data_IF_436001306126
#
_entry.id   IF_436001306126
#
_cell.length_a   1.000
_cell.length_b   1.000
_cell.length_c   1.000
_cell.angle_alpha   90.00
_cell.angle_beta   90.00
_cell.angle_gamma   90.00
#
_symmetry.space_group_name_H-M   'P 1'
#
loop_
_entity.id
_entity.type
_entity.pdbx_description
1 polymer ?
#
# COMPACT_ATOMS: atom_id res chain seq x y z
N UNK A 1 41.97 -39.67 -43.81
CA UNK A 1 40.64 -39.33 -43.31
C UNK A 1 40.32 -40.32 -42.00
N UNK A 2 40.98 -39.54 -41.10
CA UNK A 2 40.76 -40.32 -39.63
C UNK A 2 39.31 -39.42 -38.93
N UNK A 3 38.34 -40.60 -38.94
CA UNK A 3 36.88 -40.28 -38.65
C UNK A 3 37.34 -40.92 -36.76
N UNK A 4 37.69 -39.89 -35.97
CA UNK A 4 37.01 -39.82 -34.32
C UNK A 4 35.88 -40.56 -34.24
N UNK A 5 35.94 -42.01 -33.87
CA UNK A 5 34.63 -42.73 -33.22
C UNK A 5 34.52 -42.00 -31.78
N UNK A 6 33.23 -40.92 -31.64
CA UNK A 6 32.85 -40.67 -30.28
C UNK A 6 32.27 -42.11 -29.65
N UNK A 7 33.14 -42.54 -28.57
CA UNK A 7 32.66 -43.98 -27.89
C UNK A 7 31.39 -43.52 -27.40
N UNK A 8 30.66 -44.59 -27.30
CA UNK A 8 29.17 -44.40 -26.68
C UNK A 8 29.61 -44.61 -25.23
N UNK A 9 28.89 -42.97 -24.30
CA UNK A 9 29.55 -42.82 -22.65
C UNK A 9 28.88 -43.90 -22.14
N UNK A 10 29.95 -44.17 -21.00
CA UNK A 10 29.93 -45.81 -20.09
C UNK A 10 28.62 -45.93 -19.64
N UNK A 11 27.93 -47.08 -19.43
CA UNK A 11 26.64 -47.38 -18.35
C UNK A 11 26.43 -46.32 -17.06
N UNK A 12 27.50 -46.28 -16.60
CA UNK A 12 27.52 -45.84 -15.33
C UNK A 12 27.60 -43.80 -15.35
N UNK A 13 28.39 -43.62 -16.77
CA UNK A 13 28.09 -41.96 -17.04
C UNK A 13 26.37 -41.63 -17.27
N UNK A 14 26.10 -43.16 -17.87
CA UNK A 14 24.43 -42.94 -18.24
C UNK A 14 23.69 -42.57 -17.46
N UNK A 15 24.16 -43.33 -16.51
CA UNK A 15 23.10 -43.42 -15.09
C UNK A 15 23.64 -42.42 -13.92
N UNK A 16 24.73 -41.70 -13.90
CA UNK A 16 25.05 -40.55 -13.52
C UNK A 16 24.26 -39.17 -14.32
N UNK A 17 24.26 -38.83 -15.22
CA UNK A 17 23.91 -38.27 -16.16
C UNK A 17 21.74 -38.08 -15.79
N UNK A 18 21.20 -39.67 -16.13
CA UNK A 18 20.03 -39.73 -15.57
C UNK A 18 19.56 -39.11 -13.97
N UNK A 19 20.57 -39.43 -13.44
CA UNK A 19 20.26 -39.18 -11.99
C UNK A 19 20.31 -37.56 -11.69
N UNK A 20 21.21 -36.80 -12.50
CA UNK A 20 21.76 -35.62 -12.70
C UNK A 20 20.41 -34.48 -13.31
N UNK A 21 19.43 -35.56 -14.05
CA UNK A 21 18.49 -34.66 -14.84
C UNK A 21 17.35 -34.79 -14.38
N UNK A 22 17.21 -36.06 -13.40
CA UNK A 22 16.06 -36.49 -12.57
C UNK A 22 15.94 -35.04 -11.24
N UNK A 23 17.37 -35.01 -10.67
CA UNK A 23 17.26 -34.30 -9.77
C UNK A 23 17.27 -32.74 -10.19
N UNK A 24 17.70 -32.30 -11.25
CA UNK A 24 17.40 -30.97 -11.80
C UNK A 24 15.99 -30.75 -12.26
N UNK A 25 15.67 -32.11 -12.47
CA UNK A 25 14.08 -31.45 -13.50
C UNK A 25 13.26 -31.77 -11.51
N UNK A 26 13.55 -32.32 -10.69
CA UNK A 26 12.61 -32.34 -9.52
C UNK A 26 12.78 -30.90 -8.59
N UNK A 27 13.91 -30.45 -8.99
CA UNK A 27 14.62 -28.87 -8.32
C UNK A 27 13.36 -28.10 -9.29
N UNK A 28 13.61 -27.93 -10.91
CA UNK A 28 12.47 -27.00 -11.36
C UNK A 28 11.27 -27.28 -10.72
N UNK A 29 10.93 -28.48 -10.60
CA UNK A 29 9.57 -28.36 -10.66
C UNK A 29 8.97 -28.23 -9.07
N UNK A 30 10.14 -28.21 -8.49
CA UNK A 30 9.31 -27.68 -6.65
C UNK A 30 9.26 -26.13 -6.85
N UNK A 31 10.54 -25.48 -7.41
CA UNK A 31 10.51 -24.24 -7.68
C UNK A 31 9.24 -23.54 -8.52
N UNK A 32 8.88 -23.96 -9.11
CA UNK A 32 7.76 -23.65 -9.90
C UNK A 32 6.06 -23.81 -9.44
N UNK A 33 6.45 -25.03 -8.46
CA UNK A 33 5.36 -25.11 -7.69
C UNK A 33 5.27 -23.98 -6.43
N UNK A 34 6.32 -23.51 -5.82
CA UNK A 34 6.19 -22.70 -4.51
C UNK A 34 6.01 -21.67 -5.46
N UNK A 35 6.29 -20.95 -6.58
CA UNK A 35 6.16 -19.56 -7.47
C UNK A 35 4.63 -19.41 -7.23
N UNK A 36 3.99 -20.62 -8.11
CA UNK A 36 2.29 -21.05 -8.33
C UNK A 36 1.61 -20.76 -6.75
N UNK A 37 1.95 -21.20 -5.91
CA UNK A 37 1.64 -21.19 -4.73
C UNK A 37 1.41 -20.03 -4.12
N UNK A 38 2.38 -19.22 -4.18
CA UNK A 38 3.00 -18.01 -3.89
C UNK A 38 1.61 -16.97 -4.64
N UNK A 39 1.79 -17.24 -5.77
CA UNK A 39 1.17 -16.57 -6.68
C UNK A 39 -0.52 -17.07 -6.41
N UNK A 40 -1.15 -17.97 -6.10
CA UNK A 40 -2.41 -18.34 -5.53
C UNK A 40 -2.67 -17.80 -4.30
N UNK A 41 -1.32 -18.02 -3.07
CA UNK A 41 -1.58 -17.15 -2.00
C UNK A 41 -2.08 -15.67 -2.28
N UNK A 42 -1.38 -14.85 -2.91
CA UNK A 42 -1.65 -13.60 -3.28
C UNK A 42 -3.09 -13.02 -3.73
N UNK A 43 -3.74 -14.65 -4.35
CA UNK A 43 -4.76 -14.16 -4.66
C UNK A 43 -5.73 -14.12 -3.95
N UNK A 44 -5.50 -15.35 -2.93
CA UNK A 44 -6.66 -16.08 -2.05
C UNK A 44 -6.39 -15.26 -0.46
N UNK A 45 -5.03 -14.19 -0.55
CA UNK A 45 -5.19 -13.69 1.32
C UNK A 45 -5.97 -12.66 0.93
N UNK A 46 -6.66 -12.00 2.38
CA UNK A 46 -7.51 -11.23 2.29
C UNK A 46 -6.45 -10.22 3.44
N UNK A 47 -5.66 -10.25 4.24
CA UNK A 47 -4.49 -10.19 5.18
C UNK A 47 -3.19 -9.57 4.50
N UNK A 48 -2.95 -9.26 3.72
CA UNK A 48 -1.42 -8.45 3.31
C UNK A 48 -0.16 -8.64 4.23
N UNK A 49 -0.76 -8.71 5.75
CA UNK A 49 0.45 -8.80 6.40
C UNK A 49 1.04 -10.64 6.49
N UNK A 50 0.21 -11.76 6.50
CA UNK A 50 -0.07 -13.19 6.36
C UNK A 50 1.05 -13.96 5.48
N UNK A 51 0.58 -12.53 3.86
CA UNK A 51 1.33 -12.37 2.79
C UNK A 51 2.77 -12.15 2.64
N UNK A 52 2.90 -10.99 3.51
CA UNK A 52 4.47 -10.67 3.34
C UNK A 52 5.46 -11.46 4.38
N UNK A 53 4.38 -12.11 5.42
CA UNK A 53 5.38 -12.96 6.33
C UNK A 53 6.27 -14.04 5.65
N UNK A 54 5.21 -14.83 4.53
CA UNK A 54 5.52 -15.73 3.80
C UNK A 54 6.74 -15.36 2.41
N UNK A 55 6.54 -14.03 2.00
CA UNK A 55 7.88 -13.32 1.32
C UNK A 55 9.46 -14.22 1.43
N UNK A 56 9.57 -13.63 2.92
CA UNK A 56 11.33 -14.43 3.01
C UNK A 56 11.49 -15.52 2.97
N UNK A 57 10.58 -16.49 3.30
CA UNK A 57 10.27 -17.93 4.03
C UNK A 57 10.37 -18.20 2.40
N UNK A 58 9.64 -17.73 1.19
CA UNK A 58 10.16 -18.17 0.36
C UNK A 58 11.20 -18.44 -1.07
N UNK A 59 11.21 -17.08 -0.39
CA UNK A 59 12.98 -16.04 -1.17
C UNK A 59 13.57 -17.01 -0.78
N UNK A 60 14.14 -17.43 0.74
CA UNK A 60 15.16 -18.45 0.94
C UNK A 60 15.22 -19.25 0.11
N UNK A 61 14.17 -20.18 0.65
CA UNK A 61 13.32 -21.49 -0.13
C UNK A 61 13.79 -21.87 -1.40
N UNK A 62 13.59 -21.12 -2.26
CA UNK A 62 13.81 -20.69 -3.79
C UNK A 62 15.67 -21.08 -4.36
N UNK A 63 16.37 -20.05 -3.39
CA UNK A 63 17.65 -20.20 -3.72
C UNK A 63 18.51 -20.81 -3.04
N UNK A 64 17.59 -21.62 -2.37
CA UNK A 64 18.52 -22.77 -1.09
C UNK A 64 19.23 -21.97 0.20
N UNK A 65 19.12 -21.13 0.22
CA UNK A 65 20.11 -20.19 1.26
C UNK A 65 18.99 -19.81 2.89
N UNK A 66 19.62 -19.67 3.89
CA UNK A 66 19.35 -19.92 5.23
C UNK A 66 18.67 -18.85 5.49
N UNK A 67 18.86 -17.37 5.26
CA UNK A 67 17.98 -16.06 5.56
C UNK A 67 17.07 -15.29 4.52
N UNK A 68 16.14 -14.23 4.92
CA UNK A 68 16.07 -13.47 3.64
C UNK A 68 15.43 -12.53 4.63
N UNK A 69 14.81 -10.78 4.25
CA UNK A 69 14.75 -10.40 4.82
C UNK A 69 13.65 -8.87 4.02
N UNK A 70 12.33 -9.19 4.09
CA UNK A 70 11.38 -7.62 3.61
C UNK A 70 11.59 -6.93 4.33
N UNK A 71 11.63 -5.64 3.93
CA UNK A 71 11.74 -4.59 4.16
C UNK A 71 11.10 -3.44 3.33
N UNK A 72 9.43 -3.42 3.75
CA UNK A 72 8.66 -2.87 2.68
C UNK A 72 8.04 -1.51 2.95
N UNK A 73 7.86 -0.47 2.25
CA UNK A 73 7.82 1.14 2.14
C UNK A 73 6.39 1.71 2.22
N UNK A 74 6.19 2.33 2.98
CA UNK A 74 4.63 2.88 3.27
C UNK A 74 5.10 3.85 1.77
N UNK A 75 3.59 4.35 1.69
CA UNK A 75 3.20 5.25 -0.03
C UNK A 75 3.85 6.42 -0.07
N UNK A 76 4.34 6.99 1.02
CA UNK A 76 5.28 8.39 1.77
C UNK A 76 6.24 7.98 1.22
N UNK A 77 7.27 6.61 0.97
CA UNK A 77 8.31 6.18 0.98
C UNK A 77 8.87 6.03 2.13
N UNK A 78 8.06 5.90 3.55
CA UNK A 78 8.97 5.59 5.25
C UNK A 78 9.10 3.95 4.84
N UNK A 79 10.05 3.55 5.28
CA UNK A 79 9.89 2.51 6.27
C UNK A 79 8.85 2.41 7.05
N UNK A 80 8.39 0.79 6.42
CA UNK A 80 7.00 0.08 7.12
C UNK A 80 7.32 -0.56 8.28
N UNK A 81 7.84 -0.45 9.12
CA UNK A 81 8.49 -0.66 10.44
C UNK A 81 7.30 -1.75 10.95
N UNK A 82 6.07 -1.58 10.95
CA UNK A 82 5.14 -2.97 11.70
C UNK A 82 5.14 -3.65 10.52
N UNK A 83 5.26 -3.54 9.14
CA UNK A 83 5.59 -5.02 8.07
C UNK A 83 6.73 -5.50 8.01
N UNK A 84 7.51 -5.19 8.51
CA UNK A 84 8.89 -5.59 8.70
C UNK A 84 9.09 -7.36 8.81
N UNK A 85 9.78 -8.04 7.39
CA UNK A 85 8.93 -9.53 8.07
C UNK A 85 10.61 -10.03 7.47
N UNK A 86 11.48 -11.22 8.22
CA UNK A 86 12.54 -12.22 8.01
C UNK A 86 12.15 -13.66 8.45
N UNK A 87 13.05 -14.09 7.57
CA UNK A 87 12.93 -15.97 7.81
C UNK A 87 13.33 -15.62 9.56
N UNK A 88 12.63 -17.07 9.90
CA UNK A 88 12.58 -16.97 11.52
C UNK A 88 14.12 -18.28 11.92
N UNK A 89 14.80 -17.29 11.37
CA UNK A 89 16.13 -18.21 11.52
C UNK A 89 16.75 -16.48 12.27
N UNK A 90 17.84 -16.47 13.35
CA UNK A 90 19.18 -15.79 13.30
C UNK A 90 20.28 -16.06 12.39
N UNK A 91 20.80 -14.60 11.72
CA UNK A 91 20.62 -13.37 12.10
C UNK A 91 19.53 -12.44 11.58
N UNK A 92 18.39 -12.98 11.04
CA UNK A 92 17.18 -12.34 10.36
C UNK A 92 16.35 -11.78 11.82
N UNK A 93 16.25 -12.19 12.79
CA UNK A 93 15.54 -11.55 13.63
C UNK A 93 16.48 -10.48 14.70
N UNK A 94 17.76 -10.51 14.40
CA UNK A 94 18.45 -9.26 15.19
C UNK A 94 18.62 -8.42 14.37
N UNK A 95 18.62 -8.67 12.99
CA UNK A 95 18.46 -7.57 12.21
C UNK A 95 17.03 -6.78 11.66
N UNK A 96 15.85 -7.87 12.00
CA UNK A 96 14.36 -7.13 12.30
C UNK A 96 14.63 -5.79 13.64
N UNK A 97 15.01 -6.37 14.68
CA UNK A 97 14.98 -5.12 15.73
C UNK A 97 15.82 -4.16 15.09
N UNK A 98 17.46 -4.15 14.69
CA UNK A 98 17.90 -3.63 13.89
C UNK A 98 17.39 -1.96 13.12
N UNK A 99 16.78 -2.99 12.07
CA UNK A 99 16.02 -2.02 11.40
C UNK A 99 14.88 -1.07 11.59
N UNK A 100 13.90 -2.06 12.68
CA UNK A 100 12.74 -1.38 13.21
C UNK A 100 13.13 -0.01 14.09
N UNK A 101 14.65 0.29 14.74
CA UNK A 101 15.04 0.78 15.67
C UNK A 101 15.64 1.70 14.68
N UNK A 102 15.73 1.60 13.36
CA UNK A 102 16.50 2.47 12.19
C UNK A 102 15.96 3.95 11.77
N UNK A 103 16.43 5.06 12.47
CA UNK A 103 16.38 6.08 11.65
C UNK A 103 17.11 6.68 10.36
N UNK A 104 16.71 6.57 9.33
CA UNK A 104 17.63 7.59 8.29
C UNK A 104 17.51 8.80 8.77
N UNK A 105 18.84 9.08 8.99
CA UNK A 105 19.44 10.39 9.74
C UNK A 105 18.41 11.77 9.44
N UNK A 106 18.09 12.41 9.85
CA UNK A 106 17.45 13.77 10.09
C UNK A 106 17.89 15.13 8.83
N UNK A 107 19.44 14.91 8.69
CA UNK A 107 20.13 16.00 8.07
C UNK A 107 20.08 15.79 6.58
N UNK A 108 18.97 14.76 6.31
CA UNK A 108 18.61 15.18 4.44
C UNK A 108 17.02 15.15 3.90
N UNK A 109 16.74 16.62 3.89
CA UNK A 109 14.98 16.27 3.41
C UNK A 109 15.39 15.76 2.22
N UNK A 110 14.11 14.58 2.17
CA UNK A 110 13.41 14.06 1.60
C UNK A 110 14.18 13.35 0.20
N UNK A 111 15.58 13.11 0.61
CA UNK A 111 16.20 12.68 -0.39
C UNK A 111 15.77 11.51 -1.54
N UNK A 112 16.19 11.07 -2.32
CA UNK A 112 15.11 9.91 -3.31
C UNK A 112 15.54 8.77 -2.57
N UNK A 113 14.47 8.22 -3.57
CA UNK A 113 14.67 6.88 -2.74
C UNK A 113 15.78 6.11 -2.55
N UNK A 114 16.56 5.92 -3.67
CA UNK A 114 17.99 5.61 -3.58
C UNK A 114 18.89 6.26 -2.45
N UNK A 115 18.46 7.03 -1.75
CA UNK A 115 19.02 8.06 -0.49
C UNK A 115 19.23 6.29 0.87
N UNK A 116 17.80 6.54 0.78
CA UNK A 116 17.46 5.10 1.74
C UNK A 116 17.74 4.06 1.65
N UNK A 117 17.53 3.49 0.40
CA UNK A 117 17.97 2.02 0.15
C UNK A 117 19.48 2.18 0.45
N UNK A 118 20.24 2.84 -0.42
CA UNK A 118 21.93 2.44 -0.06
C UNK A 118 21.84 2.67 1.59
N UNK A 119 21.49 3.81 2.44
CA UNK A 119 21.52 3.45 3.75
C UNK A 119 21.13 2.39 4.58
N UNK A 120 19.66 1.06 3.94
CA UNK A 120 19.62 0.36 3.96
C UNK A 120 20.30 -0.68 3.91
N UNK A 121 20.77 -0.58 2.55
CA UNK A 121 21.97 -1.99 2.17
C UNK A 121 23.16 -1.81 3.32
N UNK A 122 23.82 -1.13 3.38
CA UNK A 122 25.28 -0.31 4.13
C UNK A 122 25.06 -0.88 5.49
N UNK A 123 23.80 -1.13 6.30
CA UNK A 123 23.39 -1.32 7.31
C UNK A 123 23.18 -2.81 7.45
N UNK A 124 22.38 -3.37 6.60
CA UNK A 124 22.25 -4.95 6.12
C UNK A 124 23.58 -5.79 6.02
N UNK A 125 24.39 -4.64 5.29
CA UNK A 125 25.81 -5.42 5.39
C UNK A 125 26.65 -5.53 6.45
N UNK A 126 26.68 -4.46 6.78
CA UNK A 126 27.77 -4.40 8.70
C UNK A 126 26.97 -5.49 9.37
N UNK A 127 25.67 -5.62 9.25
CA UNK A 127 25.22 -6.86 9.94
C UNK A 127 25.21 -8.19 9.98
N UNK A 128 26.02 -8.20 8.20
CA UNK A 128 26.07 -9.53 7.60
C UNK A 128 27.64 -9.64 6.92
N UNK A 129 28.43 -9.18 7.44
CA UNK A 129 30.20 -8.66 7.01
C UNK A 129 30.51 -9.81 6.15
N UNK A 130 30.27 -11.41 6.74
CA UNK A 130 30.91 -12.59 5.59
C UNK A 130 29.83 -13.33 4.99
N UNK A 131 28.52 -12.85 4.99
CA UNK A 131 27.46 -13.54 3.95
C UNK A 131 27.37 -12.88 2.65
N UNK A 132 27.33 -14.59 1.54
CA UNK A 132 26.77 -13.31 0.54
C UNK A 132 25.18 -13.10 0.67
N UNK A 133 25.62 -11.98 0.49
CA UNK A 133 24.15 -11.10 0.44
C UNK A 133 23.66 -10.58 -0.92
N UNK A 134 22.56 -10.97 -1.45
CA UNK A 134 21.68 -10.46 -2.67
C UNK A 134 20.73 -9.14 -1.96
N UNK A 135 20.54 -8.28 -2.90
CA UNK A 135 19.46 -7.52 -2.32
C UNK A 135 18.91 -6.98 -4.03
N UNK A 136 17.41 -7.08 -4.20
CA UNK A 136 16.36 -6.24 -4.69
C UNK A 136 15.10 -5.27 -4.30
N UNK A 137 15.07 -4.45 -5.48
CA UNK A 137 13.87 -3.22 -4.92
C UNK A 137 12.34 -4.19 -5.08
N UNK A 138 11.33 -4.40 -4.04
CA UNK A 138 10.42 -4.62 -4.47
C UNK A 138 9.41 -3.29 -4.76
N UNK A 139 9.24 -3.80 -6.72
CA UNK A 139 8.53 -2.61 -7.16
C UNK A 139 7.39 -2.79 -7.48
N UNK A 140 6.28 -2.06 -7.81
CA UNK A 140 5.16 -2.41 -8.38
C UNK A 140 4.53 -0.61 -8.81
N UNK A 141 4.19 -0.64 -10.57
CA UNK A 141 3.51 0.35 -11.03
C UNK A 141 5.39 1.48 -11.04
N UNK A 142 6.06 0.77 -11.20
CA UNK A 142 7.13 2.05 -11.65
C UNK A 142 8.02 2.75 -10.49
N UNK A 143 7.28 2.39 -8.64
CA UNK A 143 7.65 3.01 -7.92
C UNK A 143 8.14 1.78 -6.65
N UNK A 144 8.82 1.73 -6.46
CA UNK A 144 9.80 1.65 -5.05
C UNK A 144 9.18 1.14 -3.71
N UNK A 145 8.44 -0.10 -3.42
CA UNK A 145 8.03 -0.59 -2.32
C UNK A 145 8.16 -1.18 -1.15
N UNK A 146 9.53 -1.30 -1.37
CA UNK A 146 10.43 -1.90 -0.46
C UNK A 146 11.87 -2.33 -0.66
N UNK A 147 12.41 -3.03 0.35
CA UNK A 147 13.64 -3.82 -0.48
C UNK A 147 13.40 -5.59 0.13
N UNK A 148 13.87 -6.38 -1.09
CA UNK A 148 14.14 -7.77 -0.13
C UNK A 148 15.62 -8.53 -0.38
N UNK A 149 16.17 -8.95 0.64
CA UNK A 149 17.31 -8.91 0.89
C UNK A 149 17.03 -10.73 1.01
N UNK A 150 18.06 -11.83 0.21
CA UNK A 150 18.66 -12.91 0.80
C UNK A 150 19.94 -13.26 0.86
N UNK A 151 20.01 -13.62 2.09
CA UNK A 151 21.60 -14.30 2.45
C UNK A 151 22.04 -15.21 2.95
N UNK A 152 23.15 -16.06 2.35
CA UNK A 152 23.87 -17.19 2.72
C UNK A 152 25.00 -16.55 3.55
N UNK A 153 24.78 -17.28 5.13
CA UNK A 153 26.02 -17.13 6.25
C UNK A 153 27.56 -17.59 5.30
N UNK A 154 27.46 -18.63 4.79
CA UNK A 154 28.70 -19.36 3.75
C UNK A 154 28.55 -17.79 2.68
N UNK A 155 29.80 -17.09 2.79
CA UNK A 155 30.35 -15.94 1.75
C UNK A 155 31.05 -16.62 0.50
N UNK A 156 30.87 -17.90 0.84
CA UNK A 156 31.42 -18.52 -0.96
C UNK A 156 30.49 -18.93 -1.91
N UNK A 157 29.05 -18.49 -1.62
CA UNK A 157 27.50 -18.61 -2.67
C UNK A 157 28.35 -17.93 -3.70
N UNK A 158 27.79 -18.20 -4.77
CA UNK A 158 28.11 -17.16 -6.28
C UNK A 158 26.48 -17.17 -6.62
N UNK A 159 25.70 -15.68 -6.20
CA UNK A 159 25.08 -15.70 -6.57
C UNK A 159 24.18 -16.19 -8.68
N UNK A 160 24.05 -16.94 -8.92
CA UNK A 160 23.51 -17.18 -10.31
C UNK A 160 22.27 -16.16 -10.92
N UNK A 161 22.52 -16.28 -12.33
CA UNK A 161 21.25 -15.68 -13.13
C UNK A 161 19.83 -16.08 -12.77
N UNK A 162 19.85 -17.39 -12.36
CA UNK A 162 18.78 -17.95 -12.00
C UNK A 162 18.23 -17.93 -10.48
N UNK A 163 19.02 -17.36 -9.41
CA UNK A 163 18.66 -17.09 -8.16
C UNK A 163 18.34 -15.42 -8.36
N UNK A 164 18.63 -14.82 -8.62
CA UNK A 164 18.48 -13.85 -9.18
C UNK A 164 17.18 -13.16 -9.80
N UNK A 165 16.76 -14.15 -10.70
CA UNK A 165 15.27 -14.33 -11.00
C UNK A 165 14.59 -14.42 -10.34
N UNK A 166 14.43 -15.87 -9.76
CA UNK A 166 13.80 -15.97 -8.62
C UNK A 166 13.41 -15.04 -7.75
N UNK A 167 14.20 -14.48 -7.07
CA UNK A 167 14.48 -13.57 -5.41
C UNK A 167 13.48 -12.53 -6.28
N UNK A 168 13.70 -12.10 -7.48
CA UNK A 168 12.91 -10.49 -8.09
C UNK A 168 11.75 -10.96 -8.23
N UNK A 169 10.95 -12.01 -8.92
CA UNK A 169 9.90 -12.70 -9.22
C UNK A 169 9.26 -12.64 -7.56
N UNK A 170 9.83 -12.65 -6.91
CA UNK A 170 9.09 -13.19 -5.56
C UNK A 170 9.10 -11.49 -4.72
N UNK A 171 10.13 -10.28 -5.23
CA UNK A 171 10.12 -8.87 -4.53
C UNK A 171 8.88 -8.54 -5.54
N UNK A 172 8.63 -8.78 -6.64
CA UNK A 172 7.98 -8.14 -8.02
C UNK A 172 6.28 -8.43 -7.55
N UNK A 173 6.32 -10.05 -6.85
CA UNK A 173 4.63 -10.41 -6.71
C UNK A 173 4.75 -9.60 -4.82
N UNK A 174 5.42 -9.08 -4.24
CA UNK A 174 5.52 -8.55 -2.95
C UNK A 174 4.83 -7.12 -3.17
N UNK A 175 5.62 -6.67 -4.09
CA UNK A 175 5.37 -5.03 -4.51
C UNK A 175 3.57 -5.36 -4.88
N UNK A 176 3.38 -6.03 -5.87
CA UNK A 176 1.59 -6.03 -6.36
C UNK A 176 0.76 -6.33 -4.95
N UNK A 177 0.89 -6.97 -4.08
CA UNK A 177 0.17 -7.23 -3.08
C UNK A 177 0.49 -6.10 -2.28
N UNK A 178 1.49 -5.21 -2.06
CA UNK A 178 1.67 -3.80 -0.88
C UNK A 178 0.98 -2.89 -2.17
N UNK A 179 0.94 -3.15 -3.44
CA UNK A 179 0.59 -1.69 -3.93
C UNK A 179 -1.00 -1.80 -4.16
N UNK A 180 -1.67 -3.19 -4.14
CA UNK A 180 -2.58 -3.55 -4.35
C UNK A 180 -3.75 -2.97 -2.99
N UNK A 181 -3.15 -3.70 -1.67
CA UNK A 181 -3.78 -3.02 -0.14
C UNK A 181 -3.47 -1.62 -0.04
N UNK A 182 -2.52 -0.91 -0.62
CA UNK A 182 -2.51 0.72 -0.27
C UNK A 182 -3.61 1.08 -1.04
N UNK A 183 -3.86 0.23 -2.19
CA UNK A 183 -5.04 0.70 -3.43
C UNK A 183 -6.82 0.94 -2.47
N UNK A 184 -6.89 -0.21 -1.93
CA UNK A 184 -7.83 -0.64 -1.22
C UNK A 184 -8.23 0.06 -0.13
N UNK A 185 -7.10 0.21 0.67
CA UNK A 185 -7.16 1.38 1.99
C UNK A 185 -7.29 2.50 1.06
N UNK A 186 -6.92 3.02 0.54
CA UNK A 186 -7.05 4.72 0.00
C UNK A 186 -8.56 4.49 -0.63
N UNK A 187 -8.86 3.60 -1.25
CA UNK A 187 -10.67 3.44 -2.06
C UNK A 187 -11.68 3.40 -0.57
N UNK A 188 -11.21 2.80 0.19
CA UNK A 188 -12.05 2.98 1.63
C UNK A 188 -12.16 4.26 2.52
N UNK A 189 -11.08 4.80 2.23
CA UNK A 189 -10.50 6.01 3.16
C UNK A 189 -11.77 7.11 2.11
N UNK A 190 -11.67 6.77 0.71
CA UNK A 190 -12.43 7.99 0.03
C UNK A 190 -13.96 7.90 0.09
N UNK A 191 -14.20 6.41 -0.12
CA UNK A 191 -15.63 6.06 0.17
C UNK A 191 -16.57 6.54 1.93
N UNK A 192 -15.46 6.21 2.84
CA UNK A 192 -16.01 6.84 3.90
C UNK A 192 -16.07 8.67 4.11
N UNK A 193 -14.66 9.18 3.68
CA UNK A 193 -15.27 10.85 3.22
C UNK A 193 -16.32 11.19 2.46
N UNK A 194 -16.48 10.86 1.63
CA UNK A 194 -17.51 10.79 0.93
C UNK A 194 -19.04 10.74 1.59
N UNK A 195 -19.05 9.46 2.31
CA UNK A 195 -20.30 8.92 3.39
C UNK A 195 -20.79 10.13 4.36
N UNK A 196 -19.52 10.49 4.79
CA UNK A 196 -19.91 11.75 5.94
C UNK A 196 -19.80 13.37 5.30
N UNK A 197 -19.45 13.08 3.55
CA UNK A 197 -19.92 14.71 3.30
C UNK A 197 -20.99 14.48 3.31
N UNK A 198 -21.97 13.75 2.71
CA UNK A 198 -23.50 13.15 2.36
C UNK A 198 -24.21 13.47 3.30
N UNK A 199 -23.78 12.92 4.92
CA UNK A 199 -24.42 13.22 5.76
C UNK A 199 -24.54 14.41 6.16
N UNK A 200 -23.69 15.20 6.33
CA UNK A 200 -23.16 16.73 6.36
C UNK A 200 -24.42 17.51 5.58
N UNK A 201 -23.95 17.21 4.23
CA UNK A 201 -25.12 17.78 3.28
C UNK A 201 -26.66 17.27 3.70
N UNK A 202 -27.13 16.01 4.28
CA UNK A 202 -28.96 15.89 4.54
C UNK A 202 -28.46 16.77 5.73
N UNK A 203 -27.58 17.31 6.81
CA UNK A 203 -28.57 17.77 8.03
C UNK A 203 -28.08 19.37 7.70
N UNK A 204 -27.17 19.66 6.61
CA UNK A 204 -27.44 21.20 6.35
C UNK A 204 -28.57 21.53 5.40
N UNK A 205 -28.87 20.67 4.62
CA UNK A 205 -30.43 21.09 4.00
C UNK A 205 -31.56 21.13 4.79
N UNK A 206 -31.74 20.38 6.03
CA UNK A 206 -32.56 20.43 7.00
C UNK A 206 -32.31 21.60 7.95
N UNK A 207 -31.19 22.17 7.76
CA UNK A 207 -31.46 23.72 8.63
C UNK A 207 -31.76 25.01 7.71
N UNK A 208 -31.66 24.52 6.36
CA UNK A 208 -32.32 25.79 5.82
C UNK A 208 -33.76 25.87 5.29
N UNK A 209 -34.76 26.48 4.85
CA UNK A 209 -35.93 26.66 5.40
C UNK A 209 -36.55 26.16 4.13
N UNK A 210 -37.19 25.25 4.58
CA UNK A 210 -37.87 23.61 3.15
C UNK A 210 -39.19 25.27 2.05
N UNK A 211 -39.60 26.03 3.03
CA UNK A 211 -40.62 26.60 2.05
C UNK A 211 -40.32 28.42 2.58
N UNK A 212 -40.59 28.87 1.11
CA UNK A 212 -40.71 30.45 1.66
C UNK A 212 -42.20 30.64 1.87
N UNK A 213 -42.17 31.85 3.40
CA UNK A 213 -42.92 32.21 3.71
C UNK A 213 -44.10 33.12 2.69
N UNK A 214 -45.94 32.71 2.82
CA UNK A 214 -46.24 33.73 2.52
C UNK A 214 -46.65 35.09 3.17
N UNK A 215 -45.64 36.37 2.14
CA UNK A 215 -46.23 37.55 2.52
C UNK A 215 -46.73 38.62 2.07
N UNK A 216 -47.87 38.61 2.48
CA UNK A 216 -49.02 40.11 1.77
C UNK A 216 -48.15 41.31 0.68
N UNK A 217 -48.42 41.28 -0.55
CA UNK A 217 -47.82 41.97 -1.32
C UNK A 217 -46.42 41.71 -1.33
N UNK A 218 -45.72 40.32 -1.38
CA UNK A 218 -44.56 40.09 -1.87
C UNK A 218 -44.65 38.83 -2.01
N UNK A 219 -43.51 38.64 -3.60
CA UNK A 219 -43.88 37.21 -4.11
C UNK A 219 -41.79 37.09 -3.91
N UNK A 220 -42.01 35.71 -3.10
CA UNK A 220 -40.76 35.27 -2.52
C UNK A 220 -40.35 34.05 -3.06
N UNK A 221 -39.32 33.94 -3.59
CA UNK A 221 -37.89 32.38 -4.04
C UNK A 221 -36.93 32.77 -3.24
N UNK A 222 -36.39 31.29 -2.77
CA UNK A 222 -35.31 30.73 -2.36
C UNK A 222 -34.63 29.51 -2.88
N UNK A 223 -33.78 29.75 -2.58
CA UNK A 223 -32.98 28.55 -3.80
C UNK A 223 -31.69 28.43 -3.24
N UNK A 224 -30.38 27.47 -2.70
CA UNK A 224 -29.51 27.11 -2.11
C UNK A 224 -29.26 26.12 -3.04
N UNK A 225 -27.74 26.28 -3.62
CA UNK A 225 -27.42 24.84 -4.84
C UNK A 225 -25.55 25.22 -3.97
N UNK A 226 -25.15 24.58 -3.19
CA UNK A 226 -24.21 24.30 -2.89
C UNK A 226 -22.98 23.53 -4.09
N UNK A 227 -21.98 24.25 -4.22
CA UNK A 227 -20.94 23.79 -5.16
C UNK A 227 -20.23 22.84 -5.24
N UNK A 228 -20.14 22.57 -3.87
CA UNK A 228 -19.78 21.03 -3.20
C UNK A 228 -20.77 20.77 -2.77
N UNK A 229 -20.89 19.44 -1.83
CA UNK A 229 -21.66 18.63 -0.30
C UNK A 229 -22.26 19.37 -0.25
N UNK A 230 -21.51 20.06 0.45
CA UNK A 230 -21.83 21.25 1.08
C UNK A 230 -20.88 22.66 1.35
N UNK A 231 -22.31 23.16 1.82
CA UNK A 231 -21.57 25.06 1.43
C UNK A 231 -21.80 25.63 1.72
N UNK A 232 -21.35 27.00 2.64
CA UNK A 232 -21.13 28.18 3.14
C UNK A 232 -22.45 28.78 3.22
N UNK A 233 -23.07 28.53 1.83
CA UNK A 233 -24.52 29.70 1.84
C UNK A 233 -25.37 29.19 3.42
N UNK A 234 -25.84 30.15 3.34
CA UNK A 234 -27.50 30.02 4.77
C UNK A 234 -28.04 31.52 4.19
N UNK A 235 -29.48 30.82 4.59
CA UNK A 235 -30.25 31.83 4.51
C UNK A 235 -31.66 31.50 5.52
N UNK A 236 -32.31 32.20 5.74
CA UNK A 236 -33.12 32.30 6.78
C UNK A 236 -34.39 33.28 6.60
N UNK A 237 -36.20 32.61 7.10
CA UNK A 237 -36.86 33.53 6.89
C UNK A 237 -37.58 33.84 8.37
N UNK A 238 -37.20 35.02 8.95
CA UNK A 238 -37.51 35.17 10.56
C UNK A 238 -38.85 36.14 10.97
N UNK A 239 -39.84 35.51 11.77
CA UNK A 239 -40.55 36.38 12.07
C UNK A 239 -40.70 37.01 13.22
N UNK A 240 -40.43 38.76 12.60
CA UNK A 240 -40.12 39.36 13.80
C UNK A 240 -41.25 39.48 15.10
N UNK A 241 -42.46 38.89 15.13
CA UNK A 241 -43.23 39.20 15.88
C UNK A 241 -44.12 37.90 15.23
N UNK A 242 -43.62 36.48 16.35
CA UNK A 242 -44.14 35.15 15.90
C UNK A 242 -46.21 35.41 16.80
N UNK A 243 -46.13 36.50 17.87
CA UNK A 243 -47.39 36.29 18.03
C UNK A 243 -48.62 36.32 17.17
N UNK A 244 -48.06 37.39 16.23
CA UNK A 244 -49.32 37.68 14.71
C UNK A 244 -49.41 36.64 13.78
N UNK A 245 -48.50 35.74 13.81
CA UNK A 245 -48.51 34.15 12.85
C UNK A 245 -50.07 33.29 12.76
N UNK A 246 -50.76 32.98 12.06
CA UNK A 246 -51.88 32.41 12.41
C UNK A 246 -52.95 32.97 12.40
N UNK A 247 -53.19 34.67 12.21
CA UNK A 247 -54.73 35.12 12.11
C UNK A 247 -54.95 36.18 10.82
N UNK A 248 -55.20 35.36 10.11
CA UNK A 248 -56.03 35.66 8.63
C UNK A 248 -54.76 36.24 7.87
N UNK A 249 -54.54 36.46 6.72
CA UNK A 249 -53.02 37.15 6.18
C UNK A 249 -52.03 37.73 6.73
N UNK A 250 -50.83 37.17 7.21
CA UNK A 250 -49.73 37.42 8.17
C UNK A 250 -49.51 38.85 7.34
N UNK A 251 -50.32 40.36 8.04
CA UNK A 251 -49.12 41.27 8.71
C UNK A 251 -48.04 41.76 9.40
N UNK A 252 -47.22 40.57 9.71
CA UNK A 252 -45.78 40.17 10.09
C UNK A 252 -44.96 41.46 9.85
N UNK A 253 -44.69 41.75 10.36
CA UNK A 253 -42.59 41.66 9.72
C UNK A 253 -41.74 40.37 9.36
N UNK A 254 -41.28 40.51 8.94
CA UNK A 254 -40.52 39.46 8.62
C UNK A 254 -38.66 39.90 8.62
N UNK A 255 -37.79 39.28 8.72
CA UNK A 255 -36.48 39.53 8.74
C UNK A 255 -36.24 38.39 7.85
N UNK A 256 -35.77 39.07 6.33
CA UNK A 256 -34.91 38.04 5.53
C UNK A 256 -33.32 38.22 5.40
N UNK A 257 -32.69 37.03 6.17
CA UNK A 257 -31.46 37.08 6.56
C UNK A 257 -30.97 35.89 5.58
N UNK A 258 -29.22 36.25 5.27
CA UNK A 258 -28.81 35.69 4.16
C UNK A 258 -27.30 35.62 4.89
N UNK A 259 -26.54 34.85 4.69
CA UNK A 259 -24.75 34.55 5.03
C UNK A 259 -24.21 33.99 4.21
N UNK A 260 -23.01 34.00 4.24
CA UNK A 260 -21.99 33.14 3.80
C UNK A 260 -20.50 33.17 4.12
N UNK A 261 -20.18 32.17 5.05
CA UNK A 261 -19.21 31.74 5.24
C UNK A 261 -18.02 31.64 4.85
N UNK A 262 -16.59 32.43 5.15
CA UNK A 262 -15.63 32.37 4.01
C UNK A 262 -15.03 30.50 4.32
N UNK A 263 -14.92 30.22 2.97
CA UNK A 263 -14.26 29.07 3.25
C UNK A 263 -15.09 28.37 1.94
N UNK A 264 -14.30 26.88 1.97
CA UNK A 264 -15.29 26.03 0.86
C UNK A 264 -15.09 24.62 1.78
N UNK A 265 -16.38 23.79 1.20
CA UNK A 265 -16.64 21.98 1.78
C UNK A 265 -16.77 22.25 3.60
N UNK A 266 -16.35 21.26 4.04
CA UNK A 266 -16.80 21.02 5.20
C UNK A 266 -16.78 21.71 6.45
N UNK A 267 -15.47 22.83 6.24
CA UNK A 267 -14.90 23.85 7.35
C UNK A 267 -15.89 24.88 7.26
N UNK A 268 -16.43 25.70 6.43
CA UNK A 268 -17.55 26.38 5.60
C UNK A 268 -19.04 25.92 6.08
N UNK A 269 -19.37 24.26 6.02
CA UNK A 269 -20.63 23.99 6.38
C UNK A 269 -20.77 23.48 7.51
N UNK A 270 -20.00 23.54 8.41
CA UNK A 270 -20.03 23.13 9.64
C UNK A 270 -19.94 25.11 10.60
N UNK A 271 -19.96 26.02 10.09
CA UNK A 271 -20.30 27.23 10.79
C UNK A 271 -21.18 27.77 10.54
N UNK A 272 -21.92 27.42 9.17
CA UNK A 272 -22.95 27.34 8.96
C UNK A 272 -24.40 27.41 9.57
#
# INVERSE_FOLDING_TARGET
SSAQRIGNPSPEAMSSLRQLFDSLSSEQRRNQDLLVSLGFALRSFTNLQRFLELVPVVASRLVGVEGALLVPFQSDGRLWRDQLQGSPVEPSQDLLRRLAAFEPGSAVGFGSDDQQILALDRLVQRCLPKAALFATSVTARGRTRGRLYVYARNGSLVWTEVHRRHVQLVADLAGVAIENDQMLQDARRHERVDRQLSIGAEIQAQLLPDRCPVIEGVDLAARCRPAFQVGGDYYDFIPTRPELIGRRRERGRWALVMGDVMGKGVPAGLLM
#
